data_IF_286650555646
#
_entry.id   IF_286650555646
#
_cell.length_a   1.000
_cell.length_b   1.000
_cell.length_c   1.000
_cell.angle_alpha   90.00
_cell.angle_beta   90.00
_cell.angle_gamma   90.00
#
_symmetry.space_group_name_H-M   'P 1'
#
loop_
_entity.id
_entity.type
_entity.pdbx_description
1 polymer ?
#
# COMPACT_ATOMS: atom_id res chain seq x y z
N UNK A 1 9.97 0.26 -14.81
CA UNK A 1 8.34 0.85 -15.68
C UNK A 1 7.17 0.56 -14.35
N UNK A 2 6.22 1.48 -14.69
CA UNK A 2 4.52 1.63 -14.16
C UNK A 2 4.18 0.96 -14.77
N UNK A 3 2.76 -0.30 -13.59
CA UNK A 3 1.85 -1.28 -14.14
C UNK A 3 0.25 -0.78 -13.25
N UNK A 4 -0.22 -0.07 -13.98
CA UNK A 4 -0.82 0.30 -15.51
C UNK A 4 -0.10 1.26 -15.44
N UNK A 5 0.49 1.75 -16.95
CA UNK A 5 0.97 2.94 -17.08
C UNK A 5 0.08 4.07 -16.96
N UNK A 6 -1.13 4.29 -16.89
CA UNK A 6 -2.53 5.22 -16.67
C UNK A 6 -3.12 4.60 -14.93
N UNK A 7 -3.12 5.32 -13.84
CA UNK A 7 -3.90 4.74 -13.18
C UNK A 7 -5.77 4.44 -13.30
N UNK A 8 -6.39 3.51 -12.97
CA UNK A 8 -7.49 3.68 -13.27
C UNK A 8 -8.84 4.34 -12.90
N UNK A 9 -9.76 4.74 -14.18
CA UNK A 9 -10.46 5.83 -14.22
C UNK A 9 -11.38 5.70 -12.48
N UNK A 10 -11.56 4.88 -12.43
CA UNK A 10 -12.44 4.74 -10.64
C UNK A 10 -11.34 4.39 -9.57
N UNK A 11 -10.28 5.20 -9.68
CA UNK A 11 -9.37 5.30 -8.66
C UNK A 11 -8.92 7.06 -8.82
N UNK A 12 -8.91 7.76 -9.64
CA UNK A 12 -8.99 9.47 -9.91
C UNK A 12 -9.93 9.98 -8.38
N UNK A 13 -8.98 10.75 -8.17
CA UNK A 13 -9.49 11.33 -6.77
C UNK A 13 -9.16 10.84 -5.68
N UNK A 14 -8.76 9.50 -5.78
CA UNK A 14 -8.09 9.12 -4.31
C UNK A 14 -6.99 9.30 -4.19
N UNK A 15 -6.06 9.15 -2.86
CA UNK A 15 -4.88 9.83 -2.26
C UNK A 15 -3.75 9.00 -3.05
N UNK A 16 -4.12 7.49 -3.95
CA UNK A 16 -3.29 6.41 -4.23
C UNK A 16 -2.74 7.45 -5.66
N UNK A 17 -3.70 8.07 -6.58
CA UNK A 17 -3.36 8.74 -7.70
C UNK A 17 -2.36 9.70 -7.09
N UNK A 18 -2.39 11.28 -6.21
CA UNK A 18 -1.04 11.72 -6.17
C UNK A 18 0.05 10.70 -5.66
N UNK A 19 0.19 9.40 -5.24
CA UNK A 19 1.39 8.73 -4.81
C UNK A 19 1.77 8.13 -6.16
N UNK A 20 0.55 7.57 -7.17
CA UNK A 20 0.91 6.66 -8.68
C UNK A 20 1.47 8.23 -9.35
N UNK A 21 1.54 9.69 -9.51
CA UNK A 21 1.61 10.62 -10.60
C UNK A 21 3.57 10.69 -9.98
N UNK A 22 3.92 10.96 -8.67
CA UNK A 22 5.22 10.97 -8.11
C UNK A 22 5.80 9.81 -8.38
N UNK A 23 5.26 8.40 -8.31
CA UNK A 23 5.89 7.10 -8.44
C UNK A 23 6.49 7.06 -10.44
N UNK A 24 5.38 7.40 -11.00
CA UNK A 24 5.77 7.73 -12.33
C UNK A 24 6.81 8.57 -13.03
N UNK A 25 7.02 9.74 -11.93
CA UNK A 25 7.94 10.23 -12.17
C UNK A 25 9.35 9.56 -12.26
N UNK A 26 9.73 8.15 -11.78
CA UNK A 26 10.73 7.69 -10.70
C UNK A 26 10.59 6.29 -11.43
N UNK A 27 9.71 5.65 -12.48
CA UNK A 27 9.37 4.19 -13.15
C UNK A 27 10.33 3.77 -14.22
N UNK A 28 11.49 4.87 -14.46
CA UNK A 28 12.76 4.56 -15.40
C UNK A 28 13.94 3.85 -14.62
N UNK A 29 13.50 4.12 -13.11
CA UNK A 29 14.73 3.46 -12.71
C UNK A 29 14.31 1.98 -11.75
N UNK A 30 12.63 2.40 -11.42
CA UNK A 30 12.11 0.66 -10.33
C UNK A 30 10.98 0.48 -11.37
N UNK A 31 10.62 -0.98 -10.67
CA UNK A 31 9.28 -1.47 -11.77
C UNK A 31 8.45 -1.50 -10.21
N UNK A 32 7.36 -1.16 -10.45
CA UNK A 32 6.03 -0.34 -10.20
C UNK A 32 5.06 -1.43 -10.38
N UNK A 33 4.39 -1.56 -9.26
CA UNK A 33 3.22 -2.83 -9.58
C UNK A 33 1.88 -1.59 -8.49
N UNK A 34 1.30 -1.36 -9.07
CA UNK A 34 -0.18 -0.75 -8.61
C UNK A 34 -1.46 -1.62 -8.37
N UNK A 35 -1.80 -2.05 -6.78
CA UNK A 35 -2.99 -2.86 -6.89
C UNK A 35 -2.84 -3.54 -6.76
N UNK A 36 -1.97 -4.73 -6.50
CA UNK A 36 -1.72 -6.23 -6.41
C UNK A 36 -2.33 -6.88 -5.49
N UNK A 37 -2.87 -7.84 -5.85
CA UNK A 37 -3.62 -8.95 -5.04
C UNK A 37 -2.84 -10.18 -4.62
N UNK A 38 -2.56 -10.69 -3.40
CA UNK A 38 -2.01 -12.42 -3.58
C UNK A 38 -3.35 -12.99 -2.95
N UNK A 39 -2.85 -13.96 -3.39
CA UNK A 39 -3.57 -15.52 -3.05
C UNK A 39 -2.65 -16.26 -2.44
N UNK A 40 -3.06 -16.61 -0.64
CA UNK A 40 -2.50 -17.91 -0.33
C UNK A 40 -2.07 -18.74 -0.91
N UNK A 41 -0.78 -19.64 -0.63
CA UNK A 41 -0.51 -20.57 -1.48
C UNK A 41 -1.66 -21.95 -1.32
N UNK A 42 -2.14 -22.01 -0.33
CA UNK A 42 -3.57 -23.01 0.19
C UNK A 42 -4.90 -22.85 0.63
N UNK A 43 -5.62 -24.04 0.32
CA UNK A 43 -6.81 -23.76 -0.17
C UNK A 43 -7.50 -23.37 1.20
N UNK A 44 -7.15 -23.66 2.48
CA UNK A 44 -7.44 -23.04 3.55
C UNK A 44 -6.96 -21.86 4.05
N UNK A 45 -5.76 -20.76 3.55
CA UNK A 45 -5.46 -19.77 3.77
C UNK A 45 -5.86 -18.81 2.59
N UNK A 46 -7.55 -18.35 2.68
CA UNK A 46 -7.91 -17.33 1.70
C UNK A 46 -7.77 -16.15 2.95
N UNK A 47 -6.51 -15.75 2.61
CA UNK A 47 -5.86 -14.32 3.06
C UNK A 47 -5.84 -13.76 1.26
N UNK A 48 -6.94 -12.90 0.74
CA UNK A 48 -6.43 -12.04 0.05
C UNK A 48 -6.08 -11.08 0.52
N UNK A 49 -4.98 -10.35 0.02
CA UNK A 49 -3.96 -9.25 0.46
C UNK A 49 -4.10 -8.15 -0.75
N UNK A 50 -4.81 -7.33 -0.69
CA UNK A 50 -3.79 -5.91 -1.52
C UNK A 50 -2.84 -5.01 -1.25
N UNK A 51 -2.12 -4.91 -2.10
CA UNK A 51 -1.00 -3.99 -1.69
C UNK A 51 -1.25 -2.91 -3.03
N UNK A 52 -1.25 -1.38 -1.83
CA UNK A 52 -1.36 -0.60 -2.92
C UNK A 52 -0.39 -0.34 -4.19
N UNK A 53 1.10 -0.24 -3.48
CA UNK A 53 2.17 -0.21 -4.76
C UNK A 53 3.31 -1.49 -4.38
N UNK A 54 3.67 -2.30 -4.71
CA UNK A 54 4.84 -2.62 -5.17
C UNK A 54 6.13 -2.48 -5.48
N UNK A 55 6.82 -2.21 -5.11
CA UNK A 55 8.18 -1.05 -5.79
C UNK A 55 9.26 -2.13 -5.91
N UNK A 56 10.25 -2.20 -6.63
CA UNK A 56 11.20 -3.19 -7.10
C UNK A 56 12.44 -2.40 -7.63
N UNK A 57 12.99 -2.18 -6.54
CA UNK A 57 14.44 -2.41 -7.17
C UNK A 57 15.17 -4.14 -7.47
N UNK A 58 15.35 -4.23 -8.85
CA UNK A 58 15.90 -5.38 -9.06
C UNK A 58 17.41 -5.88 -8.63
N UNK A 59 17.55 -6.81 -7.88
CA UNK A 59 18.77 -7.50 -7.27
C UNK A 59 19.04 -6.59 -5.27
N UNK A 60 17.97 -5.84 -5.24
CA UNK A 60 18.06 -5.18 -3.95
C UNK A 60 16.94 -4.91 -3.18
N UNK A 61 16.22 -4.96 -3.21
CA UNK A 61 15.01 -4.25 -2.56
C UNK A 61 13.74 -4.80 -3.24
N UNK A 62 12.60 -4.74 -2.34
CA UNK A 62 11.17 -4.66 -2.55
C UNK A 62 10.73 -4.13 -1.70
N UNK A 63 10.22 -2.74 -1.84
CA UNK A 63 9.24 -1.99 -1.57
C UNK A 63 7.75 -2.35 -1.78
N UNK A 64 6.81 -2.54 -0.18
CA UNK A 64 5.52 -2.46 -0.02
C UNK A 64 5.15 -1.32 0.47
N UNK A 65 4.41 -0.70 -0.45
CA UNK A 65 4.17 1.17 0.25
C UNK A 65 2.30 1.00 0.30
N UNK A 66 1.69 1.06 1.24
CA UNK A 66 0.24 1.25 1.25
C UNK A 66 0.23 2.71 1.95
N UNK A 67 -1.06 3.22 1.02
CA UNK A 67 -1.64 4.58 0.99
C UNK A 67 -2.59 4.94 2.16
N UNK A 68 -2.28 5.95 2.57
CA UNK A 68 -3.51 6.53 3.86
C UNK A 68 -3.94 7.99 3.52
N UNK A 69 -5.14 7.62 3.01
CA UNK A 69 -5.32 9.42 2.70
C UNK A 69 -5.94 10.14 4.15
N UNK A 70 -6.29 11.17 4.10
CA UNK A 70 -6.54 12.25 5.70
C UNK A 70 -5.66 12.13 6.73
N UNK A 71 -5.67 12.45 7.93
CA UNK A 71 -5.33 12.63 8.77
C UNK A 71 -4.72 11.34 9.66
N UNK A 72 -3.89 10.89 9.44
CA UNK A 72 -2.97 9.71 10.13
C UNK A 72 -2.32 10.26 11.46
N UNK A 73 -2.73 10.28 12.83
CA UNK A 73 -2.30 10.24 14.04
C UNK A 73 -2.24 9.08 15.14
N UNK A 74 -0.59 9.56 15.30
CA UNK A 74 -0.34 8.09 16.59
C UNK A 74 0.20 8.79 17.66
N UNK A 75 -0.63 8.32 19.00
CA UNK A 75 -0.75 8.77 20.24
C UNK A 75 0.24 7.95 21.16
N UNK A 76 1.34 7.71 20.99
CA UNK A 76 2.87 7.07 21.82
C UNK A 76 1.97 6.93 23.45
N UNK A 77 1.38 7.85 24.31
CA UNK A 77 1.20 7.60 25.58
C UNK A 77 -0.39 6.19 25.53
N UNK A 78 -1.05 6.58 24.57
CA UNK A 78 -2.05 5.62 24.58
C UNK A 78 -2.04 3.70 23.29
N UNK A 79 -0.36 4.21 22.88
CA UNK A 79 -0.11 3.71 21.62
C UNK A 79 -1.30 3.18 20.75
N UNK A 80 -1.96 4.16 20.34
CA UNK A 80 -3.22 4.58 19.55
C UNK A 80 -3.23 5.06 18.30
N UNK A 81 -3.69 4.02 17.19
CA UNK A 81 -3.92 4.93 15.84
C UNK A 81 -5.02 5.63 15.80
N UNK A 82 -5.26 6.46 14.95
CA UNK A 82 -6.60 7.28 14.60
C UNK A 82 -6.25 7.84 13.03
N UNK A 83 -7.27 8.02 12.42
CA UNK A 83 -7.70 8.25 11.51
C UNK A 83 -8.89 9.14 11.32
N UNK A 84 -8.92 10.47 10.78
CA UNK A 84 -9.06 11.94 11.19
C UNK A 84 -9.83 12.10 12.60
N UNK A 85 -9.54 12.14 13.25
CA UNK A 85 -9.57 11.62 14.66
C UNK A 85 -10.39 10.89 15.62
N UNK A 86 -10.79 9.82 14.45
CA UNK A 86 -11.37 8.50 15.04
C UNK A 86 -10.48 7.59 15.18
N UNK A 87 -10.48 6.88 16.08
CA UNK A 87 -9.54 5.46 16.15
C UNK A 87 -9.70 4.38 15.45
N UNK A 88 -8.31 3.90 15.04
CA UNK A 88 -8.80 2.83 14.14
C UNK A 88 -8.52 1.72 14.98
N UNK A 89 -9.30 0.78 14.22
CA UNK A 89 -9.72 -1.09 14.77
C UNK A 89 -8.28 -1.74 14.45
N UNK A 90 -7.49 -0.98 13.51
CA UNK A 90 -6.06 -1.97 13.18
C UNK A 90 -5.22 -0.71 12.70
N UNK A 91 -4.26 -1.15 13.49
CA UNK A 91 -2.99 -0.13 13.86
C UNK A 91 -2.50 0.02 11.78
N UNK A 92 -1.82 1.15 11.78
CA UNK A 92 -1.48 1.50 10.71
C UNK A 92 -0.21 0.57 10.32
N UNK A 93 0.72 0.07 11.07
CA UNK A 93 1.80 -0.87 11.11
C UNK A 93 0.75 -2.66 10.70
N UNK A 94 -0.10 -2.73 11.93
CA UNK A 94 -0.78 -3.80 11.59
C UNK A 94 -1.17 -4.06 10.34
N UNK A 95 -1.83 -3.11 9.57
CA UNK A 95 -2.53 -3.44 8.44
C UNK A 95 -1.36 -3.72 7.63
N UNK A 96 -0.11 -2.93 7.49
CA UNK A 96 1.16 -3.26 6.53
C UNK A 96 1.73 -4.73 6.89
N UNK A 97 1.45 -5.27 8.34
CA UNK A 97 2.49 -6.69 8.62
C UNK A 97 1.30 -7.85 8.41
N UNK A 98 0.19 -7.06 8.12
CA UNK A 98 -0.71 -8.26 7.75
C UNK A 98 -0.65 -8.70 5.97
N UNK A 99 -0.01 -7.96 5.55
CA UNK A 99 0.34 -7.88 4.10
C UNK A 99 1.64 -9.03 3.88
N UNK A 100 2.76 -9.16 4.87
CA UNK A 100 3.90 -9.83 4.84
C UNK A 100 3.86 -11.05 5.64
N UNK A 101 3.08 -11.15 6.46
CA UNK A 101 3.04 -12.68 6.71
C UNK A 101 2.22 -13.50 5.90
N UNK A 102 2.84 -14.10 4.91
CA UNK A 102 2.99 -14.57 3.58
C UNK A 102 4.13 -15.52 4.16
#
# INVERSE_FOLDING_TARGET
>A
MIYPEQIPQSRKGHPEETVFNQLKKVSDKYDIFYSRKFIGKDSYERVEYEIDFLIAEPKRAIICLEVKGGLIHFDGMTNRWSQNHKPMNKGSDEQVTSALLL
#
